data_IF_167194770932
#
_entry.id   IF_167194770932
#
_cell.length_a   1.000
_cell.length_b   1.000
_cell.length_c   1.000
_cell.angle_alpha   90.00
_cell.angle_beta   90.00
_cell.angle_gamma   90.00
#
_symmetry.space_group_name_H-M   'P 1'
#
loop_
_entity.id
_entity.type
_entity.pdbx_description
1 polymer ?
#
# COMPACT_ATOMS: atom_id res chain seq x y z
N UNK A 1 -17.48 33.90 -3.60
CA UNK A 1 -17.46 32.86 -2.73
C UNK A 1 -17.74 31.66 -3.62
N UNK A 2 -18.56 31.61 -4.35
CA UNK A 2 -19.05 30.72 -5.55
C UNK A 2 -18.53 30.53 -6.56
N UNK A 3 -17.85 31.63 -7.28
CA UNK A 3 -17.31 32.05 -8.04
C UNK A 3 -16.17 31.37 -8.76
N UNK A 4 -15.52 30.53 -7.93
CA UNK A 4 -14.32 30.04 -8.36
C UNK A 4 -14.74 28.38 -8.85
N UNK A 5 -15.73 27.41 -8.03
CA UNK A 5 -16.46 26.49 -8.29
C UNK A 5 -16.96 26.68 -9.41
N UNK A 6 -17.97 27.73 -9.84
CA UNK A 6 -18.73 28.16 -10.88
C UNK A 6 -17.91 28.22 -12.50
N UNK A 7 -16.83 28.88 -12.15
CA UNK A 7 -16.04 29.02 -12.95
C UNK A 7 -15.09 27.82 -13.51
N UNK A 8 -14.62 26.73 -12.41
CA UNK A 8 -14.17 25.48 -12.82
C UNK A 8 -15.00 24.41 -13.39
N UNK A 9 -16.07 24.62 -13.02
CA UNK A 9 -17.15 23.86 -13.29
C UNK A 9 -17.78 24.21 -14.67
N UNK A 10 -17.55 25.34 -15.51
CA UNK A 10 -17.52 26.04 -16.19
C UNK A 10 -16.22 25.59 -18.11
N UNK A 11 -15.73 25.21 -17.07
CA UNK A 11 -14.23 25.05 -17.82
C UNK A 11 -13.40 26.58 -18.30
N UNK A 12 -13.72 27.82 -17.70
CA UNK A 12 -13.28 28.79 -18.14
C UNK A 12 -11.41 28.99 -17.24
N UNK A 13 -10.64 28.35 -18.08
CA UNK A 13 -9.42 28.33 -17.84
C UNK A 13 -8.78 29.70 -17.47
N UNK A 14 -9.45 31.30 -18.15
CA UNK A 14 -8.60 31.94 -18.33
C UNK A 14 -9.25 33.23 -17.27
N UNK A 15 -10.59 33.07 -16.66
CA UNK A 15 -11.56 33.88 -15.62
C UNK A 15 -10.61 33.23 -14.55
N UNK A 16 -10.53 31.85 -14.44
CA UNK A 16 -9.96 30.90 -13.05
C UNK A 16 -8.67 31.73 -12.73
N UNK A 17 -7.73 31.79 -13.56
CA UNK A 17 -6.55 32.17 -13.57
C UNK A 17 -6.30 33.70 -13.25
N UNK A 18 -7.70 34.53 -13.39
CA UNK A 18 -7.88 36.00 -12.99
C UNK A 18 -8.26 35.84 -11.17
N UNK A 19 -9.35 35.07 -11.25
CA UNK A 19 -9.48 34.76 -9.82
C UNK A 19 -8.44 34.43 -9.06
N UNK A 20 -7.66 33.56 -9.46
CA UNK A 20 -6.57 33.10 -8.10
C UNK A 20 -5.60 34.22 -8.18
N UNK A 21 -5.29 34.77 -9.00
CA UNK A 21 -4.75 36.13 -9.31
C UNK A 21 -4.53 37.43 -8.41
N UNK A 22 -6.11 36.89 -8.00
CA UNK A 22 -7.00 38.37 -7.25
C UNK A 22 -7.13 37.69 -5.92
N UNK A 23 -6.58 36.53 -5.51
CA UNK A 23 -6.18 36.23 -4.13
C UNK A 23 -7.63 35.22 -3.96
N UNK A 24 -7.76 34.82 -5.24
CA UNK A 24 -8.88 33.40 -5.07
C UNK A 24 -8.19 32.10 -4.34
N UNK A 25 -8.97 31.84 -3.25
CA UNK A 25 -8.10 30.56 -2.85
C UNK A 25 -8.43 29.03 -3.40
N UNK A 26 -7.38 28.67 -4.17
CA UNK A 26 -7.56 27.30 -4.72
C UNK A 26 -7.57 25.78 -4.08
N UNK A 27 -7.51 26.22 -2.71
CA UNK A 27 -7.75 25.15 -1.82
C UNK A 27 -9.20 24.99 -0.96
N UNK A 28 -10.49 25.92 -2.04
CA UNK A 28 -11.57 26.31 -0.99
C UNK A 28 -12.25 25.38 -1.25
N UNK A 29 -13.14 24.78 -0.32
CA UNK A 29 -14.55 23.33 -0.27
C UNK A 29 -15.28 24.49 0.64
N UNK A 30 -16.24 23.79 -0.43
CA UNK A 30 -17.75 24.36 -0.21
C UNK A 30 -17.84 23.93 1.61
N UNK A 31 -18.80 25.14 2.33
CA UNK A 31 -19.06 24.41 3.91
C UNK A 31 -19.71 23.43 3.69
N UNK A 32 -20.80 23.23 3.09
CA UNK A 32 -21.96 22.51 3.33
C UNK A 32 -21.44 21.18 2.20
N UNK A 33 -21.09 21.20 1.50
CA UNK A 33 -20.84 19.61 0.42
C UNK A 33 -19.67 19.40 0.50
N UNK A 34 -18.46 20.38 0.70
CA UNK A 34 -16.71 20.08 1.22
C UNK A 34 -16.32 20.34 -0.59
N UNK A 35 -17.24 20.21 -1.39
CA UNK A 35 -17.07 20.39 -2.77
C UNK A 35 -15.23 21.55 -3.30
N UNK A 36 -15.18 20.94 -3.85
CA UNK A 36 -13.75 21.93 -4.02
C UNK A 36 -13.70 22.09 -5.68
N UNK A 37 -13.20 23.34 -6.29
CA UNK A 37 -12.83 23.39 -7.77
C UNK A 37 -12.30 22.49 -8.62
N UNK A 38 -11.04 22.20 -7.61
CA UNK A 38 -10.76 20.90 -8.59
C UNK A 38 -11.82 19.42 -8.79
N UNK A 39 -12.43 19.05 -7.68
CA UNK A 39 -13.45 18.60 -8.03
C UNK A 39 -14.50 18.77 -9.04
N UNK A 40 -14.57 20.23 -8.85
CA UNK A 40 -15.73 20.91 -9.92
C UNK A 40 -15.21 20.63 -11.60
N UNK A 41 -13.96 20.74 -11.63
CA UNK A 41 -12.87 20.83 -12.70
C UNK A 41 -13.20 19.32 -13.20
N UNK A 42 -12.63 18.41 -12.65
CA UNK A 42 -12.68 16.88 -12.53
C UNK A 42 -13.51 16.23 -12.94
N UNK A 43 -14.95 16.50 -12.58
CA UNK A 43 -15.83 16.30 -12.70
C UNK A 43 -16.59 16.24 -13.84
N UNK A 44 -16.36 17.64 -14.83
CA UNK A 44 -17.05 18.33 -16.02
C UNK A 44 -16.01 18.17 -16.59
N UNK A 45 -15.00 17.30 -16.35
CA UNK A 45 -14.03 16.97 -17.79
C UNK A 45 -13.14 18.14 -18.47
N UNK A 46 -12.81 19.59 -17.36
CA UNK A 46 -12.40 20.42 -18.05
C UNK A 46 -10.40 20.62 -17.44
N UNK A 47 -9.75 19.26 -18.13
CA UNK A 47 -8.08 18.94 -18.08
C UNK A 47 -7.40 20.18 -17.74
N UNK A 48 -7.83 21.43 -18.31
CA UNK A 48 -6.55 22.69 -18.42
C UNK A 48 -7.17 23.43 -17.08
N UNK A 49 -8.49 23.51 -16.97
CA UNK A 49 -8.78 24.09 -15.45
C UNK A 49 -7.98 23.10 -14.28
N UNK A 50 -7.94 21.78 -14.48
CA UNK A 50 -7.42 20.94 -13.34
C UNK A 50 -6.10 21.46 -12.73
N UNK A 51 -5.17 21.41 -14.34
CA UNK A 51 -3.77 21.58 -14.40
C UNK A 51 -3.88 23.62 -13.69
N UNK A 52 -4.49 24.47 -13.73
CA UNK A 52 -4.25 25.68 -13.54
C UNK A 52 -4.66 25.32 -11.66
N UNK A 53 -5.48 24.54 -11.14
CA UNK A 53 -5.60 24.27 -10.03
C UNK A 53 -4.66 24.07 -9.00
N UNK A 54 -4.05 23.09 -9.55
CA UNK A 54 -3.06 22.05 -9.34
C UNK A 54 -1.78 22.77 -9.29
N UNK A 55 -1.73 23.67 -10.15
CA UNK A 55 0.03 24.75 -10.31
C UNK A 55 -0.68 25.53 -9.00
N UNK A 56 -1.69 26.12 -9.10
CA UNK A 56 -2.17 27.09 -7.78
C UNK A 56 -1.75 26.20 -6.17
N UNK A 57 -1.76 25.83 -6.53
CA UNK A 57 -1.70 24.51 -4.88
C UNK A 57 -2.66 23.95 -4.45
N UNK A 58 -4.03 23.39 -5.64
CA UNK A 58 -5.22 23.23 -5.05
C UNK A 58 -4.89 22.01 -4.65
N UNK A 59 -5.14 21.00 -3.19
CA UNK A 59 -5.02 19.47 -2.77
C UNK A 59 -5.68 18.51 -3.26
N UNK A 60 -5.00 17.58 -4.21
CA UNK A 60 -5.54 16.74 -5.11
C UNK A 60 -6.37 15.63 -4.41
N UNK A 61 -5.75 15.45 -2.99
CA UNK A 61 -6.27 14.57 -2.22
C UNK A 61 -7.42 15.52 -1.57
N UNK A 62 -7.79 16.30 -2.01
CA UNK A 62 -9.15 16.64 -1.11
C UNK A 62 -10.19 16.11 -0.89
N UNK A 63 -10.85 15.64 0.54
CA UNK A 63 -12.30 14.98 -0.43
C UNK A 63 -13.45 15.84 -0.20
N UNK A 64 -14.48 15.78 -0.97
CA UNK A 64 -16.06 16.26 -0.24
C UNK A 64 -16.67 15.10 1.16
N UNK A 65 -17.92 15.88 1.20
CA UNK A 65 -18.57 14.94 2.71
C UNK A 65 -19.18 13.68 1.98
N UNK A 66 -19.16 13.30 0.90
CA UNK A 66 -19.09 12.00 0.37
C UNK A 66 -18.11 11.00 0.56
N UNK A 67 -16.59 11.95 0.75
CA UNK A 67 -15.76 11.00 0.89
C UNK A 67 -14.59 10.36 -0.42
N UNK A 68 -15.30 11.46 -1.28
CA UNK A 68 -14.61 11.32 -2.67
C UNK A 68 -13.79 12.31 -2.84
N UNK A 69 -12.61 12.12 -3.88
CA UNK A 69 -11.73 13.24 -4.56
C UNK A 69 -12.09 13.61 -6.10
N UNK A 70 -11.26 14.44 -6.67
CA UNK A 70 -11.52 14.82 -7.68
C UNK A 70 -11.14 14.00 -9.12
N UNK A 71 -10.27 12.55 -8.39
CA UNK A 71 -9.33 11.87 -9.13
C UNK A 71 -11.29 10.45 -9.44
N UNK A 72 -11.55 10.36 -8.27
CA UNK A 72 -13.12 9.38 -8.19
C UNK A 72 -13.62 9.88 -8.99
N UNK A 73 -14.01 11.29 -9.28
CA UNK A 73 -15.16 12.07 -9.94
C UNK A 73 -14.63 12.10 -11.27
N UNK A 74 -13.28 12.15 -11.98
CA UNK A 74 -13.14 12.12 -13.41
C UNK A 74 -13.06 10.36 -13.57
N UNK A 75 -12.61 9.89 -12.71
CA UNK A 75 -13.01 8.11 -13.01
C UNK A 75 -13.87 8.14 -13.42
N UNK A 76 -14.68 7.93 -12.34
CA UNK A 76 -16.53 7.77 -12.94
C UNK A 76 -17.49 8.75 -13.82
N UNK A 77 -16.71 9.60 -14.42
CA UNK A 77 -17.14 10.59 -15.46
C UNK A 77 -16.76 9.86 -16.62
N UNK A 78 -15.63 9.58 -16.87
CA UNK A 78 -14.91 8.90 -17.71
C UNK A 78 -13.73 9.86 -18.82
N UNK A 79 -13.39 11.15 -17.83
CA UNK A 79 -12.50 11.91 -18.15
C UNK A 79 -10.80 11.62 -17.69
N UNK A 80 -10.75 10.63 -18.50
CA UNK A 80 -9.54 10.12 -18.44
C UNK A 80 -7.75 11.19 -18.63
N UNK A 81 -8.30 12.74 -19.44
CA UNK A 81 -7.17 13.06 -19.27
C UNK A 81 -7.05 14.35 -17.80
N UNK A 82 -8.25 14.27 -17.51
CA UNK A 82 -8.42 14.73 -15.90
C UNK A 82 -7.57 13.90 -14.52
N UNK A 83 -7.90 12.48 -14.87
CA UNK A 83 -7.34 11.47 -14.33
C UNK A 83 -5.98 11.29 -14.39
N UNK A 84 -5.63 11.37 -14.80
CA UNK A 84 -3.76 11.16 -15.56
C UNK A 84 -2.87 12.46 -15.26
N UNK A 85 -3.46 13.74 -15.52
CA UNK A 85 -3.17 15.25 -14.27
C UNK A 85 -3.14 14.71 -13.08
N UNK A 86 -4.08 14.09 -12.17
CA UNK A 86 -4.57 14.03 -11.00
C UNK A 86 -3.80 13.10 -10.57
N UNK A 87 -2.96 12.06 -11.26
CA UNK A 87 -2.52 11.06 -10.85
C UNK A 87 -0.69 11.48 -11.08
N UNK A 88 -0.34 11.84 -12.06
CA UNK A 88 0.51 12.58 -12.27
C UNK A 88 0.96 13.44 -11.14
N UNK A 89 0.25 14.18 -10.42
CA UNK A 89 0.14 15.11 -9.38
C UNK A 89 -0.02 14.49 -8.08
N UNK A 90 -0.55 13.55 -8.13
CA UNK A 90 -0.61 13.02 -6.43
C UNK A 90 0.88 12.32 -6.66
N UNK A 91 1.65 11.22 -7.23
CA UNK A 91 2.78 10.61 -7.14
C UNK A 91 3.61 11.74 -7.19
N UNK A 92 3.63 13.09 -8.06
CA UNK A 92 4.79 14.14 -7.43
C UNK A 92 4.89 14.79 -6.17
N UNK A 93 3.45 14.67 -5.44
CA UNK A 93 3.53 15.57 -4.65
C UNK A 93 3.91 14.66 -3.30
N UNK A 94 2.89 13.41 -3.54
CA UNK A 94 4.24 12.31 -2.41
C UNK A 94 5.54 11.64 -2.50
N UNK A 95 6.20 11.64 -3.86
CA UNK A 95 7.57 12.09 -3.82
C UNK A 95 8.18 13.25 -3.10
N UNK A 96 7.79 14.02 -3.26
CA UNK A 96 8.12 15.75 -2.73
C UNK A 96 8.38 15.32 -1.38
N UNK A 97 7.19 15.16 -0.44
CA UNK A 97 6.80 15.03 0.90
C UNK A 97 7.71 13.87 1.53
N UNK A 98 7.68 13.18 0.60
CA UNK A 98 8.19 11.84 1.05
C UNK A 98 9.74 12.52 1.61
N UNK A 99 10.44 12.77 0.60
CA UNK A 99 11.83 13.14 0.53
C UNK A 99 12.32 14.69 1.77
N UNK A 100 11.05 15.46 1.74
CA UNK A 100 11.03 16.34 3.18
C UNK A 100 10.90 15.55 4.28
N UNK A 101 10.23 14.75 4.85
CA UNK A 101 10.08 14.34 5.81
C UNK A 101 10.83 13.39 5.95
N UNK A 102 12.18 12.53 5.12
CA UNK A 102 13.33 12.24 5.41
C UNK A 102 14.06 12.80 6.13
N UNK A 103 14.29 14.23 5.60
CA UNK A 103 15.33 14.99 6.46
C UNK A 103 14.64 15.81 7.80
N UNK A 104 13.68 14.80 8.62
CA UNK A 104 13.69 15.59 9.41
C UNK A 104 13.20 14.51 10.71
N UNK A 105 12.69 13.05 10.08
CA UNK A 105 13.00 12.16 11.04
C UNK A 105 14.47 11.42 11.15
N UNK A 106 14.90 11.94 12.18
CA UNK A 106 16.41 11.53 12.64
C UNK A 106 16.36 11.10 14.32
N UNK A 107 14.95 11.10 14.90
CA UNK A 107 15.30 10.54 16.23
C UNK A 107 13.82 10.59 16.61
N UNK A 108 13.24 9.02 16.54
CA UNK A 108 12.04 8.70 17.20
C UNK A 108 12.10 7.38 17.16
N UNK A 109 11.11 6.73 18.24
CA UNK A 109 10.99 5.43 18.54
C UNK A 109 10.68 5.09 17.38
N UNK A 110 10.74 3.46 17.03
CA UNK A 110 10.72 2.40 16.28
C UNK A 110 9.03 2.33 16.26
N UNK A 111 8.17 2.25 15.01
CA UNK A 111 7.28 2.50 14.61
C UNK A 111 6.12 1.42 15.20
N UNK A 112 6.28 0.17 15.18
CA UNK A 112 6.02 -0.84 15.46
C UNK A 112 6.19 -1.29 17.18
N UNK A 113 6.73 -0.43 18.14
CA UNK A 113 6.72 -0.61 19.49
C UNK A 113 5.64 -0.92 20.00
N UNK A 114 4.74 -0.13 19.59
CA UNK A 114 3.07 -0.39 20.25
C UNK A 114 2.67 -1.74 19.90
N UNK A 115 2.92 -2.33 18.71
CA UNK A 115 2.38 -3.96 17.99
C UNK A 115 3.16 -4.74 18.88
N UNK A 116 4.19 -4.51 19.27
CA UNK A 116 5.12 -5.34 19.96
C UNK A 116 5.51 -5.56 21.09
N UNK A 117 4.34 -4.32 21.94
CA UNK A 117 4.57 -4.74 23.17
C UNK A 117 2.50 -5.16 23.49
N UNK A 118 1.95 -5.04 22.48
CA UNK A 118 0.33 -5.75 22.98
C UNK A 118 0.27 -6.66 22.79
N UNK A 119 -0.81 -7.08 23.33
CA UNK A 119 -0.69 -8.33 23.64
C UNK A 119 -2.05 -8.93 22.30
N UNK A 120 -1.71 -9.92 22.09
CA UNK A 120 -2.72 -10.95 20.59
C UNK A 120 -3.50 -11.47 20.83
N UNK A 121 -4.80 -11.85 20.39
CA UNK A 121 -5.99 -12.83 20.86
C UNK A 121 -6.36 -13.56 18.95
N UNK A 122 -5.91 -14.82 19.31
CA UNK A 122 -6.09 -15.71 18.35
C UNK A 122 -7.51 -16.16 18.37
N UNK A 123 -8.57 -16.27 17.28
CA UNK A 123 -9.63 -16.81 16.87
C UNK A 123 -10.00 -17.43 15.91
N UNK A 124 -10.70 -18.23 15.82
CA UNK A 124 -11.00 -19.48 14.04
C UNK A 124 -11.12 -18.35 13.10
N UNK A 125 -10.35 -17.49 12.69
CA UNK A 125 -10.54 -16.63 11.56
C UNK A 125 -9.71 -14.91 11.36
N UNK A 126 -9.68 -15.00 13.16
CA UNK A 126 -8.81 -13.35 13.03
C UNK A 126 -7.53 -13.18 14.26
N UNK A 127 -6.51 -12.41 13.76
CA UNK A 127 -5.68 -12.14 15.17
C UNK A 127 -5.78 -10.38 15.02
N UNK A 128 -6.44 -10.68 16.37
CA UNK A 128 -6.96 -8.79 16.68
C UNK A 128 -5.58 -8.45 18.40
N UNK A 129 -5.22 -7.13 18.33
CA UNK A 129 -5.39 -6.75 19.60
C UNK A 129 -5.97 -6.57 20.95
N UNK A 130 -5.50 -5.59 21.65
CA UNK A 130 -6.32 -6.05 22.77
C UNK A 130 -7.83 -4.56 22.36
N UNK A 131 -7.52 -3.70 21.56
CA UNK A 131 -8.23 -2.97 20.89
C UNK A 131 -9.04 -3.57 19.94
N UNK A 132 -9.10 -4.58 19.65
CA UNK A 132 -9.60 -5.44 18.88
C UNK A 132 -9.69 -4.74 17.55
N UNK A 133 -8.37 -4.40 16.91
CA UNK A 133 -7.83 -4.05 15.62
C UNK A 133 -7.29 -4.99 15.02
N UNK A 134 -7.54 -5.19 13.80
CA UNK A 134 -7.55 -6.16 13.01
C UNK A 134 -5.74 -6.38 12.76
N UNK A 135 -5.28 -7.36 13.01
CA UNK A 135 -3.84 -7.69 12.40
C UNK A 135 -3.70 -8.54 11.09
N UNK A 136 -4.17 -9.32 11.29
CA UNK A 136 -4.71 -10.37 10.07
C UNK A 136 -5.83 -11.10 10.13
N UNK A 137 -6.45 -11.39 9.16
CA UNK A 137 -7.89 -12.08 9.07
C UNK A 137 -7.98 -12.99 7.79
N UNK A 138 -9.07 -13.83 8.20
CA UNK A 138 -9.04 -15.34 7.18
C UNK A 138 -9.31 -15.08 5.82
N UNK A 139 -10.17 -13.56 5.30
CA UNK A 139 -10.98 -12.92 4.60
C UNK A 139 -9.79 -12.63 2.87
N UNK A 140 -8.46 -12.31 3.45
CA UNK A 140 -7.28 -12.74 3.17
C UNK A 140 -6.58 -13.57 2.37
N UNK A 141 -7.35 -14.85 3.10
CA UNK A 141 -6.65 -16.19 2.19
C UNK A 141 -6.36 -16.33 0.79
N UNK A 142 -7.12 -15.64 0.10
CA UNK A 142 -7.38 -15.67 -1.04
C UNK A 142 -6.60 -14.81 -2.05
N UNK A 143 -6.01 -13.40 -1.09
CA UNK A 143 -4.58 -12.71 -1.35
C UNK A 143 -3.72 -13.84 -1.24
N UNK A 144 -3.37 -14.36 -0.29
CA UNK A 144 -2.35 -15.29 0.54
C UNK A 144 -1.56 -15.77 -0.36
N UNK A 145 -2.75 -16.70 -0.51
CA UNK A 145 -2.38 -17.79 -1.83
C UNK A 145 -1.72 -17.48 -3.42
N UNK A 146 -2.79 -16.13 -4.19
CA UNK A 146 -1.85 -15.61 -4.69
C UNK A 146 -0.35 -14.88 -4.72
N UNK A 147 -0.17 -14.72 -3.71
CA UNK A 147 1.11 -13.71 -3.41
C UNK A 147 2.08 -14.97 -3.36
N UNK A 148 1.65 -16.30 -2.71
CA UNK A 148 2.63 -17.36 -2.53
C UNK A 148 3.03 -17.58 -4.02
N UNK A 149 1.91 -17.92 -4.83
CA UNK A 149 2.20 -18.07 -6.00
C UNK A 149 2.93 -17.11 -7.23
N UNK A 150 2.79 -15.70 -6.29
CA UNK A 150 3.66 -15.13 -7.41
C UNK A 150 5.32 -15.13 -7.09
N UNK A 151 5.29 -15.62 -5.83
CA UNK A 151 6.97 -15.51 -5.02
C UNK A 151 7.57 -16.75 -5.27
N UNK A 152 6.73 -18.26 -5.77
CA UNK A 152 7.06 -19.38 -6.26
C UNK A 152 7.40 -19.86 -7.07
N UNK A 153 8.37 -20.47 -7.84
CA UNK A 153 8.72 -20.93 -9.30
C UNK A 153 8.66 -22.46 -8.92
N UNK A 154 8.88 -23.04 -7.97
CA UNK A 154 9.19 -24.22 -7.44
C UNK A 154 10.73 -25.07 -7.46
N UNK A 155 11.42 -25.20 -6.00
CA UNK A 155 12.72 -25.74 -5.82
C UNK A 155 13.41 -24.16 -5.41
N UNK A 156 12.65 -23.11 -5.16
CA UNK A 156 13.47 -21.48 -4.61
C UNK A 156 13.31 -21.71 -3.02
N UNK A 157 14.83 -20.39 -2.75
CA UNK A 157 14.38 -19.93 -1.43
C UNK A 157 13.68 -19.03 -1.37
N UNK A 158 12.67 -19.42 -0.49
CA UNK A 158 11.62 -17.71 -0.08
C UNK A 158 11.99 -17.43 1.24
N UNK A 159 11.95 -15.95 1.37
CA UNK A 159 11.85 -15.34 2.33
C UNK A 159 10.28 -14.78 2.54
N UNK A 160 9.68 -14.56 3.94
CA UNK A 160 8.69 -14.24 4.23
C UNK A 160 8.83 -13.31 5.53
N UNK A 161 8.68 -12.15 5.29
CA UNK A 161 8.21 -11.59 6.53
C UNK A 161 7.16 -11.04 7.04
N UNK A 162 7.30 -11.16 8.52
CA UNK A 162 5.89 -11.10 8.90
C UNK A 162 4.82 -12.87 8.93
N UNK A 163 5.27 -13.43 9.70
CA UNK A 163 3.90 -14.62 9.86
C UNK A 163 2.82 -14.37 10.00
N UNK A 164 2.23 -13.74 11.05
CA UNK A 164 0.90 -13.38 11.56
C UNK A 164 0.29 -14.72 11.68
N UNK A 165 -1.10 -14.96 10.62
CA UNK A 165 -1.54 -16.04 11.45
C UNK A 165 -1.62 -17.24 10.66
N UNK A 166 -0.26 -16.95 8.96
CA UNK A 166 0.57 -18.37 9.18
C UNK A 166 -0.23 -18.88 7.38
N UNK A 167 -1.00 -17.17 7.06
CA UNK A 167 -1.52 -17.91 5.56
C UNK A 167 -0.76 -18.35 4.33
N UNK A 168 -0.20 -17.12 4.37
CA UNK A 168 1.04 -17.24 2.83
C UNK A 168 2.28 -18.33 3.22
N UNK A 169 2.43 -18.47 4.43
CA UNK A 169 3.20 -19.49 4.75
C UNK A 169 2.88 -21.00 4.42
N UNK A 170 1.92 -20.98 4.72
CA UNK A 170 0.76 -22.29 4.73
C UNK A 170 0.68 -22.49 3.22
N UNK A 171 1.01 -21.17 2.46
CA UNK A 171 0.30 -21.35 0.74
C UNK A 171 2.01 -21.78 0.30
N UNK A 172 2.80 -21.00 0.69
CA UNK A 172 4.50 -21.41 0.10
C UNK A 172 4.64 -22.82 0.50
N UNK A 173 4.46 -23.15 1.70
CA UNK A 173 5.13 -24.39 1.91
C UNK A 173 4.36 -25.40 0.47
N UNK A 174 2.84 -25.11 0.26
CA UNK A 174 2.17 -25.90 -0.90
C UNK A 174 3.41 -26.27 -2.32
N UNK A 175 3.78 -25.57 -2.41
CA UNK A 175 4.73 -25.59 -3.79
C UNK A 175 6.12 -26.25 -3.79
N UNK A 176 6.11 -26.72 -2.53
CA UNK A 176 7.24 -27.26 -1.53
C UNK A 176 9.24 -26.70 -2.16
N UNK A 177 9.49 -25.17 -1.47
CA UNK A 177 10.40 -25.01 -1.85
C UNK A 177 11.52 -25.22 -1.10
N UNK A 178 12.69 -24.75 -1.39
CA UNK A 178 14.28 -25.53 -0.76
C UNK A 178 14.26 -25.22 0.42
N UNK A 179 14.07 -23.76 0.48
CA UNK A 179 14.02 -23.29 1.93
C UNK A 179 13.04 -22.27 1.90
N UNK A 180 12.14 -21.96 3.07
CA UNK A 180 11.64 -20.85 3.85
C UNK A 180 11.82 -20.78 5.29
N UNK A 181 12.39 -19.20 4.62
CA UNK A 181 12.97 -18.59 5.83
C UNK A 181 11.79 -17.28 6.26
N UNK A 182 11.39 -17.39 7.79
CA UNK A 182 10.62 -16.76 7.85
C UNK A 182 11.00 -15.67 9.10
N UNK A 183 10.64 -14.50 9.07
CA UNK A 183 10.27 -13.38 10.01
C UNK A 183 9.41 -12.88 10.99
N UNK A 184 9.78 -13.12 11.87
CA UNK A 184 8.71 -12.51 13.26
C UNK A 184 9.12 -11.85 14.66
N UNK A 185 7.90 -10.93 14.00
CA UNK A 185 9.03 -9.74 15.65
C UNK A 185 8.29 -10.16 16.91
N UNK A 186 7.20 -10.20 16.54
CA UNK A 186 5.78 -10.60 17.72
C UNK A 186 5.91 -11.99 18.80
N UNK A 187 5.95 -11.84 20.12
CA UNK A 187 6.27 -12.69 20.88
C UNK A 187 5.11 -13.36 20.90
N UNK A 188 4.35 -13.16 21.10
CA UNK A 188 2.71 -13.90 20.48
C UNK A 188 2.41 -14.55 19.88
N UNK A 189 2.80 -14.48 18.33
CA UNK A 189 2.87 -14.81 16.62
C UNK A 189 4.04 -16.24 17.65
N UNK A 190 5.28 -15.54 17.42
CA UNK A 190 6.45 -16.62 17.52
C UNK A 190 6.17 -17.77 18.63
N UNK A 191 5.29 -17.55 19.75
CA UNK A 191 5.41 -18.62 20.57
C UNK A 191 3.65 -19.50 19.91
N UNK A 192 3.25 -19.20 19.23
CA UNK A 192 2.40 -19.71 18.36
C UNK A 192 3.15 -20.57 17.47
N UNK A 193 4.23 -20.02 16.44
CA UNK A 193 4.72 -20.54 15.66
C UNK A 193 5.32 -22.18 16.37
N UNK A 194 5.86 -22.41 16.98
CA UNK A 194 6.86 -23.02 17.76
C UNK A 194 5.85 -24.08 18.32
N UNK A 195 4.92 -23.60 18.93
CA UNK A 195 3.43 -24.25 19.95
C UNK A 195 2.88 -25.38 18.49
N UNK A 196 2.58 -24.99 17.12
CA UNK A 196 2.24 -25.55 16.34
C UNK A 196 2.66 -25.99 15.08
N UNK A 197 4.41 -26.22 15.56
CA UNK A 197 4.95 -27.18 14.67
C UNK A 197 5.96 -26.94 13.24
N UNK A 198 5.98 -25.80 13.69
CA UNK A 198 6.63 -24.61 12.48
C UNK A 198 7.87 -25.03 12.15
N UNK A 199 8.73 -25.11 13.55
CA UNK A 199 10.05 -25.22 13.68
C UNK A 199 10.83 -26.61 13.10
N UNK A 200 9.74 -27.25 13.26
CA UNK A 200 9.76 -28.95 13.06
C UNK A 200 10.16 -29.58 11.77
N UNK A 201 9.40 -27.98 10.88
CA UNK A 201 9.60 -28.69 9.47
C UNK A 201 10.89 -28.38 8.55
N UNK A 202 11.21 -29.29 8.03
CA UNK A 202 12.63 -29.47 7.84
C UNK A 202 13.09 -28.46 6.56
N UNK A 203 12.45 -27.71 6.02
CA UNK A 203 13.15 -26.61 4.92
C UNK A 203 12.33 -25.34 5.76
N UNK A 204 11.83 -24.85 6.95
CA UNK A 204 11.51 -23.90 7.46
C UNK A 204 12.95 -23.26 8.55
N UNK A 205 13.40 -22.25 8.28
CA UNK A 205 14.19 -21.33 8.92
C UNK A 205 13.25 -20.47 9.53
N UNK A 206 13.07 -20.30 10.97
CA UNK A 206 12.39 -19.22 11.77
C UNK A 206 13.41 -18.11 12.16
N UNK A 207 13.53 -17.14 11.76
CA UNK A 207 14.15 -15.81 12.68
C UNK A 207 13.45 -15.10 13.29
N UNK A 208 13.53 -15.19 14.70
CA UNK A 208 12.74 -13.75 15.48
C UNK A 208 13.55 -12.88 15.84
N UNK A 209 12.81 -11.65 15.68
CA UNK A 209 13.10 -10.45 15.55
C UNK A 209 12.62 -9.66 14.57
N UNK A 210 12.82 -8.21 14.36
CA UNK A 210 12.52 -7.19 14.03
C UNK A 210 13.02 -7.32 12.52
N UNK A 211 12.49 -7.57 11.54
CA UNK A 211 13.68 -7.48 10.01
C UNK A 211 14.68 -6.41 10.39
N UNK A 212 14.35 -5.02 10.49
CA UNK A 212 15.53 -3.97 10.44
C UNK A 212 17.07 -4.48 11.58
N UNK A 213 16.54 -5.47 12.57
CA UNK A 213 17.67 -6.12 13.09
C UNK A 213 18.12 -7.22 12.74
N UNK A 214 17.93 -8.56 12.29
CA UNK A 214 18.13 -9.38 11.90
C UNK A 214 18.68 -9.58 10.43
N UNK A 215 18.23 -8.32 9.74
CA UNK A 215 18.55 -8.26 8.41
C UNK A 215 20.11 -8.43 7.59
N UNK A 216 20.83 -8.59 9.10
CA UNK A 216 22.12 -9.34 8.50
C UNK A 216 22.79 -10.53 8.55
N UNK A 217 21.89 -10.91 8.95
CA UNK A 217 21.61 -12.59 8.99
C UNK A 217 20.99 -13.48 7.80
N UNK A 218 20.69 -12.35 7.09
CA UNK A 218 20.02 -13.06 5.63
C UNK A 218 20.63 -13.03 4.39
N UNK A 219 20.31 -14.65 3.58
CA UNK A 219 20.93 -14.69 2.30
C UNK A 219 20.28 -14.12 1.36
N UNK A 220 20.45 -15.03 0.57
CA UNK A 220 20.00 -14.24 -1.12
C UNK A 220 18.88 -15.30 -1.34
N UNK A 221 17.11 -14.63 -1.96
CA UNK A 221 15.83 -15.18 -1.80
C UNK A 221 15.32 -15.27 -3.50
N UNK A 222 14.90 -16.32 -4.02
CA UNK A 222 14.27 -16.39 -5.35
C UNK A 222 12.91 -15.57 -5.23
N UNK A 223 12.70 -15.45 -4.05
CA UNK A 223 11.18 -15.41 -3.20
C UNK A 223 10.97 -14.77 -2.49
N UNK A 224 10.25 -13.55 -2.34
CA UNK A 224 10.50 -12.55 -1.13
C UNK A 224 8.83 -12.08 -0.65
N UNK A 225 8.41 -12.55 0.01
CA UNK A 225 6.73 -11.67 0.60
C UNK A 225 6.71 -10.83 1.98
N UNK A 226 6.28 -9.63 1.64
CA UNK A 226 6.80 -8.67 2.90
C UNK A 226 5.29 -8.43 3.21
N UNK A 227 5.03 -8.61 4.80
CA UNK A 227 3.65 -8.68 5.05
C UNK A 227 3.64 -8.21 6.81
N UNK A 228 4.09 -6.71 7.03
CA UNK A 228 3.70 -6.58 8.33
C UNK A 228 3.03 -5.74 8.87
N UNK A 229 3.19 -5.73 10.78
CA UNK A 229 1.89 -4.82 11.49
C UNK A 229 2.54 -3.70 11.96
N UNK A 230 2.10 -2.46 12.44
CA UNK A 230 1.98 -1.70 13.13
C UNK A 230 3.28 -0.53 12.40
N UNK A 231 3.53 -0.97 11.16
CA UNK A 231 4.80 -0.43 10.21
C UNK A 231 4.26 0.97 9.31
N UNK A 232 5.27 1.78 8.92
CA UNK A 232 3.92 2.88 8.32
C UNK A 232 4.93 2.82 6.48
N UNK A 233 4.23 3.68 5.81
CA UNK A 233 5.07 3.71 4.48
C UNK A 233 6.43 3.85 4.53
N UNK A 234 7.51 4.57 5.49
CA UNK A 234 9.06 4.45 5.38
C UNK A 234 9.50 3.24 5.75
N UNK A 235 8.96 2.57 6.87
CA UNK A 235 9.61 1.14 6.81
C UNK A 235 9.16 0.27 5.73
N UNK A 236 8.80 0.04 5.50
CA UNK A 236 8.33 -0.69 3.83
C UNK A 236 9.33 0.04 2.85
N UNK A 237 9.54 1.39 2.65
CA UNK A 237 10.69 1.90 1.52
C UNK A 237 12.01 1.61 2.18
N UNK A 238 12.55 1.81 3.60
CA UNK A 238 13.65 1.52 4.01
C UNK A 238 13.94 -0.17 4.02
N UNK A 239 12.67 -1.29 4.04
CA UNK A 239 13.17 -2.40 3.76
C UNK A 239 12.88 -2.77 2.07
N UNK A 240 12.67 -2.28 1.08
CA UNK A 240 12.44 -2.21 -0.04
C UNK A 240 14.15 -1.60 -0.34
N UNK A 241 14.86 -0.64 0.24
CA UNK A 241 16.27 -0.32 -0.29
C UNK A 241 16.91 -1.46 -0.09
N UNK A 242 16.54 -2.66 0.91
CA UNK A 242 17.42 -4.36 1.08
C UNK A 242 17.49 -4.72 0.00
N UNK A 243 16.35 -4.87 -1.11
CA UNK A 243 16.01 -5.97 -1.76
C UNK A 243 16.86 -6.43 -2.57
N UNK A 244 17.67 -5.53 -3.41
CA UNK A 244 19.39 -5.40 -4.02
C UNK A 244 20.37 -6.11 -3.62
N UNK A 245 19.76 -6.30 -2.15
CA UNK A 245 20.97 -7.49 -1.42
C UNK A 245 20.53 -8.87 -0.77
N UNK A 246 18.88 -8.74 -1.07
CA UNK A 246 18.24 -9.92 -0.48
C UNK A 246 17.51 -10.63 -1.76
N UNK A 247 17.49 -10.21 -2.66
CA UNK A 247 16.76 -10.58 -4.25
C UNK A 247 17.33 -11.06 -4.99
N UNK A 248 17.60 -12.15 -5.52
CA UNK A 248 18.38 -12.60 -6.40
C UNK A 248 17.86 -12.35 -8.05
N UNK A 249 18.98 -12.39 -8.77
CA UNK A 249 18.45 -12.19 -10.48
C UNK A 249 17.25 -12.48 -10.92
N UNK A 250 16.50 -11.69 -11.67
CA UNK A 250 15.32 -12.76 -11.71
C UNK A 250 14.19 -12.89 -10.60
N UNK A 251 14.56 -13.08 -9.32
CA UNK A 251 13.59 -13.12 -8.54
C UNK A 251 12.58 -12.37 -8.00
N UNK A 252 11.33 -12.76 -7.25
CA UNK A 252 10.26 -12.10 -7.63
C UNK A 252 10.16 -11.62 -5.91
N UNK A 253 9.63 -10.05 -5.87
CA UNK A 253 9.41 -9.29 -4.50
C UNK A 253 7.60 -9.19 -4.80
N UNK A 254 7.05 -9.58 -3.51
CA UNK A 254 5.48 -9.04 -3.36
C UNK A 254 5.51 -8.93 -1.77
N UNK A 255 4.34 -8.12 -1.47
CA UNK A 255 4.31 -7.60 -0.58
C UNK A 255 2.56 -6.99 0.02
N UNK A 256 1.97 -7.08 1.24
CA UNK A 256 0.51 -6.69 1.45
C UNK A 256 0.82 -5.32 0.70
N UNK A 257 -0.50 -5.26 -0.14
CA UNK A 257 -1.08 -3.45 -0.43
C UNK A 257 -2.09 -3.25 -0.04
N UNK A 258 -1.73 -2.95 1.22
CA UNK A 258 -2.96 -2.37 1.94
C UNK A 258 -2.78 -0.34 1.98
N UNK A 259 -2.21 -0.46 1.43
CA UNK A 259 -2.06 1.57 1.42
C UNK A 259 -3.30 1.84 0.86
N UNK A 260 -3.86 2.78 1.49
CA UNK A 260 -5.43 3.58 0.98
C UNK A 260 -6.62 2.99 0.42
N UNK A 261 -6.64 1.62 1.52
CA UNK A 261 -7.88 0.53 1.23
C UNK A 261 -9.50 1.24 1.54
N UNK A 262 -9.51 2.16 1.37
CA UNK A 262 -10.59 3.19 1.86
C UNK A 262 -10.97 3.67 0.28
N UNK A 263 -9.96 4.28 -0.10
CA UNK A 263 -9.76 4.89 -1.82
C UNK A 263 -9.02 4.54 -2.83
N UNK A 264 -9.69 4.38 -3.87
CA UNK A 264 -9.56 3.63 -5.00
C UNK A 264 -8.94 4.58 -5.74
N UNK A 265 -8.55 6.27 -5.77
CA UNK A 265 -7.81 7.26 -6.57
C UNK A 265 -6.45 7.03 -5.64
N UNK A 266 -6.41 7.02 -4.43
CA UNK A 266 -5.30 6.88 -3.57
C UNK A 266 -4.65 5.73 -3.27
N UNK A 267 -5.01 4.90 -3.51
CA UNK A 267 -5.05 3.52 -4.05
C UNK A 267 -3.78 3.15 -4.81
N UNK A 268 -4.63 4.14 -6.08
CA UNK A 268 -3.75 3.77 -7.63
C UNK A 268 -2.51 4.94 -7.29
N UNK A 269 -2.58 5.88 -6.63
CA UNK A 269 -1.53 6.59 -6.61
C UNK A 269 -0.15 5.98 -6.06
N UNK A 270 -0.62 5.49 -4.71
CA UNK A 270 0.46 4.48 -3.65
C UNK A 270 0.90 3.84 -4.50
N UNK A 271 -0.29 2.64 -5.88
CA UNK A 271 0.64 1.71 -6.41
C UNK A 271 1.76 2.50 -7.59
N UNK A 272 1.22 3.62 -8.27
CA UNK A 272 2.57 4.15 -8.85
C UNK A 272 3.62 4.83 -8.38
N UNK A 273 3.15 5.02 -7.12
CA UNK A 273 4.50 5.99 -6.23
C UNK A 273 5.52 4.74 -6.08
N UNK A 274 5.13 3.34 -5.47
CA UNK A 274 5.68 2.26 -5.05
C UNK A 274 6.77 1.61 -6.23
N UNK A 275 5.65 1.89 -7.64
CA UNK A 275 6.29 0.95 -8.82
C UNK A 275 7.66 2.09 -9.38
N UNK A 276 7.81 3.61 -9.10
CA UNK A 276 8.53 4.31 -9.73
C UNK A 276 9.79 4.20 -8.55
N UNK A 277 9.22 3.77 -7.14
CA UNK A 277 10.40 3.76 -6.15
C UNK A 277 11.57 2.06 -6.40
N UNK A 278 10.26 1.45 -6.36
CA UNK A 278 11.24 -0.31 -6.95
C UNK A 278 11.65 -0.06 -8.59
N UNK A 279 11.46 0.78 -9.43
CA UNK A 279 12.07 0.97 -10.44
C UNK A 279 13.66 1.32 -10.40
N UNK A 280 13.34 2.39 -9.33
CA UNK A 280 14.75 2.90 -8.90
C UNK A 280 15.79 2.29 -8.72
N UNK A 281 15.63 1.11 -8.02
CA UNK A 281 16.60 -0.06 -7.69
C UNK A 281 16.67 -1.06 -9.14
N UNK A 282 15.78 -1.22 -9.54
CA UNK A 282 16.05 -2.13 -10.95
C UNK A 282 14.90 -3.31 -10.81
N UNK A 283 13.59 -3.03 -10.12
CA UNK A 283 12.68 -3.99 -9.97
C UNK A 283 11.48 -3.41 -10.99
N UNK A 284 10.91 -4.40 -11.80
CA UNK A 284 9.69 -4.06 -13.07
C UNK A 284 8.37 -4.45 -11.90
N UNK A 285 7.61 -3.50 -11.68
CA UNK A 285 6.37 -3.98 -11.46
C UNK A 285 5.30 -4.03 -11.83
N UNK A 286 4.46 -5.41 -11.88
CA UNK A 286 2.81 -5.71 -12.10
C UNK A 286 1.99 -5.34 -11.03
N UNK A 287 0.90 -4.89 -10.98
CA UNK A 287 0.10 -5.24 -10.55
C UNK A 287 -1.46 -5.76 -10.71
N UNK A 288 -1.85 -6.82 -10.66
CA UNK A 288 -2.70 -8.08 -10.60
C UNK A 288 -3.78 -7.64 -10.11
N UNK A 289 -5.04 -7.48 -10.73
CA UNK A 289 -6.05 -7.28 -10.23
C UNK A 289 -6.86 -8.84 -9.15
N UNK A 290 -7.04 -8.39 -8.13
CA UNK A 290 -8.30 -9.98 -7.82
C UNK A 290 -9.11 -9.10 -7.24
N UNK A 291 -10.72 -9.64 -7.91
CA UNK A 291 -11.57 -9.08 -7.06
C UNK A 291 -12.20 -9.79 -5.58
N UNK A 292 -11.91 -9.06 -4.56
CA UNK A 292 -12.12 -9.08 -3.47
C UNK A 292 -13.98 -8.97 -2.57
N UNK A 293 -14.35 -8.50 -3.46
CA UNK A 293 -15.64 -7.83 -3.06
C UNK A 293 -16.64 -9.05 -2.62
N UNK A 294 -16.50 -9.84 -2.98
CA UNK A 294 -17.08 -11.63 -2.15
C UNK A 294 -16.56 -12.13 -1.24
N UNK A 295 -15.65 -11.15 -0.59
CA UNK A 295 -14.66 -11.96 0.84
C UNK A 295 -15.17 -10.65 1.74
N UNK A 296 -15.73 -9.32 1.84
CA UNK A 296 -15.66 -8.65 2.59
C UNK A 296 -17.18 -8.07 3.03
N UNK A 297 -17.66 -9.39 3.46
CA UNK A 297 -19.32 -9.18 4.13
C UNK A 297 -19.01 -8.35 5.70
N UNK A 298 -20.18 -7.88 6.08
CA UNK A 298 -20.33 -7.32 7.39
C UNK A 298 -20.27 -8.43 8.13
N UNK A 299 -20.18 -9.91 7.96
CA UNK A 299 -19.81 -10.51 9.45
C UNK A 299 -18.32 -11.10 9.42
N UNK A 300 -17.54 -10.76 8.29
CA UNK A 300 -16.43 -10.75 8.05
C UNK A 300 -15.71 -9.69 8.86
N UNK A 301 -16.53 -8.29 9.64
CA UNK A 301 -15.51 -7.49 10.17
C UNK A 301 -16.18 -7.48 11.06
N UNK A 302 -17.32 -8.10 12.04
CA UNK A 302 -17.59 -8.57 13.58
C UNK A 302 -16.71 -8.97 14.24
N UNK A 303 -17.02 -8.14 15.23
CA UNK A 303 -15.56 -7.90 16.34
C UNK A 303 -14.62 -7.62 16.32
N UNK A 304 -14.31 -6.65 15.18
CA UNK A 304 -13.64 -6.14 14.75
C UNK A 304 -13.29 -4.69 14.58
N UNK A 305 -12.90 -3.63 15.27
CA UNK A 305 -12.85 -1.91 15.72
C UNK A 305 -12.88 -1.29 14.76
N UNK A 306 -12.11 -1.61 13.50
CA UNK A 306 -12.12 -0.43 11.96
C UNK A 306 -11.84 -1.58 11.03
N UNK A 307 -12.47 -1.35 9.51
CA UNK A 307 -12.37 -2.20 8.44
C UNK A 307 -11.33 -1.55 7.88
N UNK A 308 -10.03 -2.17 7.59
CA UNK A 308 -9.25 -1.58 7.07
C UNK A 308 -8.82 -1.73 5.79
N UNK A 309 -9.74 -2.36 4.99
CA UNK A 309 -10.37 -2.48 3.28
C UNK A 309 -11.56 -2.42 3.39
N UNK A 310 -11.89 -1.53 2.05
CA UNK A 310 -13.07 -1.60 1.71
C UNK A 310 -13.13 -1.48 0.06
N UNK A 311 -12.26 -2.08 -0.95
CA UNK A 311 -12.50 -1.72 -2.22
C UNK A 311 -12.60 -3.20 -2.59
N UNK A 312 -12.94 -2.87 -3.46
CA UNK A 312 -13.90 -4.13 -4.55
C UNK A 312 -12.72 -4.75 -5.34
N UNK A 313 -11.59 -4.44 -5.45
CA UNK A 313 -10.60 -4.84 -5.90
C UNK A 313 -8.80 -4.51 -5.00
N UNK A 314 -8.65 -6.09 -4.80
CA UNK A 314 -6.95 -5.87 -4.28
C UNK A 314 -5.81 -5.85 -5.29
N UNK A 315 -5.32 -5.06 -5.66
CA UNK A 315 -4.14 -4.92 -6.56
C UNK A 315 -2.84 -5.68 -6.15
N UNK A 316 -2.58 -6.95 -6.54
CA UNK A 316 -1.34 -7.70 -5.97
C UNK A 316 -0.02 -6.94 -6.56
N UNK A 317 0.93 -6.67 -5.93
CA UNK A 317 2.18 -6.25 -6.88
C UNK A 317 3.28 -7.69 -7.03
N UNK A 318 3.45 -7.49 -8.03
CA UNK A 318 5.10 -8.79 -8.26
C UNK A 318 5.73 -7.95 -8.91
N UNK A 319 6.96 -7.56 -8.57
CA UNK A 319 8.02 -6.77 -8.61
C UNK A 319 9.46 -7.75 -9.12
N UNK A 320 9.94 -8.37 -10.30
CA UNK A 320 10.78 -8.71 -10.56
C UNK A 320 11.84 -8.18 -10.96
N UNK A 321 12.99 -8.44 -10.36
CA UNK A 321 14.62 -8.02 -10.23
C UNK A 321 14.67 -8.32 -11.98
N UNK A 322 15.57 -7.35 -12.68
CA UNK A 322 16.32 -7.55 -13.63
C UNK A 322 17.03 -8.80 -13.63
N UNK A 323 17.14 -9.29 -14.82
CA UNK A 323 17.70 -11.18 -14.78
C UNK A 323 19.49 -10.25 -15.43
N UNK A 324 20.53 -10.95 -14.88
CA UNK A 324 21.72 -10.55 -15.22
C UNK A 324 22.50 -10.71 -16.63
N UNK A 325 22.02 -9.41 -17.59
CA UNK A 325 22.06 -9.44 -19.01
C UNK A 325 24.04 -10.32 -19.37
N UNK A 326 24.25 -11.53 -19.47
CA UNK A 326 25.31 -11.94 -19.55
C UNK A 326 26.09 -11.08 -20.58
N UNK A 327 26.79 -10.41 -20.38
CA UNK A 327 27.78 -9.48 -21.51
C UNK A 327 29.19 -10.21 -21.65
#
# INVERSE_FOLDING_TARGET
MDALLDTAARGDATELRELIRAGGDASYANPSTGLTPLIAAAKAGHSEVVRVLLNAGAPWNALDRSGRCAGDYAMDAGHQDCYDILLDAGVKAELVLGAASRQTTKNSEFSNKDYLEARLSFSEGKLVNEESEGVMMAWERPLMEAHAKAVCCGGDDILNVGFGMGLVDTAIQSYNPSSHTIIEAHPDVYARMISTGWKEKANVRIVFGRWQDVISELGQYDGIFFDTYGEYYEDMREFHSQLPKLLKPGGIYSYFNGLCGHNAFFHVVYCQLVALELAQIGLTTQFIPLPVRSCLDEKTWEGVREKYWQLDTYFLPAAQAEEETDN
#
